data_IF_283535288587
#
_entry.id   IF_283535288587
#
_cell.length_a   1.000
_cell.length_b   1.000
_cell.length_c   1.000
_cell.angle_alpha   90.00
_cell.angle_beta   90.00
_cell.angle_gamma   90.00
#
_symmetry.space_group_name_H-M   'P 1'
#
loop_
_entity.id
_entity.type
_entity.pdbx_description
1 polymer ?
#
# COMPACT_ATOMS: atom_id res chain seq x y z
N UNK A 1 -21.37 12.10 25.72
CA UNK A 1 -21.01 12.22 24.43
C UNK A 1 -22.06 12.45 23.03
N UNK A 2 -22.96 12.06 23.23
CA UNK A 2 -24.23 11.84 22.34
C UNK A 2 -24.99 13.44 21.85
N UNK A 3 -24.76 14.44 22.72
CA UNK A 3 -25.15 15.51 22.61
C UNK A 3 -24.69 16.41 21.11
N UNK A 4 -23.28 16.41 20.80
CA UNK A 4 -22.76 17.17 19.68
C UNK A 4 -22.05 16.11 18.47
N UNK A 5 -21.88 16.52 17.63
CA UNK A 5 -21.05 15.79 16.84
C UNK A 5 -19.79 15.65 16.43
N UNK A 6 -19.32 14.49 16.06
CA UNK A 6 -17.80 14.19 16.31
C UNK A 6 -16.92 15.55 16.41
N UNK A 7 -16.87 16.57 15.27
CA UNK A 7 -16.61 17.57 14.60
C UNK A 7 -16.42 18.83 16.01
N UNK A 8 -17.85 18.71 16.42
CA UNK A 8 -18.02 19.85 17.67
C UNK A 8 -16.97 19.20 18.67
N UNK A 9 -16.49 18.11 19.17
CA UNK A 9 -15.96 17.66 19.95
C UNK A 9 -14.18 17.52 19.75
N UNK A 10 -14.05 17.48 18.34
CA UNK A 10 -12.73 17.08 18.26
C UNK A 10 -12.13 18.59 17.94
N UNK A 11 -13.21 19.81 17.79
CA UNK A 11 -12.48 21.25 17.77
C UNK A 11 -12.85 21.74 19.42
N UNK A 12 -13.31 21.04 20.57
CA UNK A 12 -13.55 21.59 21.78
C UNK A 12 -11.82 20.62 22.27
N UNK A 13 -11.71 19.53 21.92
CA UNK A 13 -10.49 19.17 22.43
C UNK A 13 -9.20 19.62 22.41
N UNK A 14 -9.39 19.91 20.57
CA UNK A 14 -8.18 20.64 20.57
C UNK A 14 -7.66 22.43 20.95
N UNK A 15 -9.09 22.80 21.09
CA UNK A 15 -8.46 24.03 21.79
C UNK A 15 -8.52 23.88 22.98
N UNK A 16 -8.72 22.75 23.79
CA UNK A 16 -8.03 22.67 24.89
C UNK A 16 -6.38 21.78 25.10
N UNK A 17 -6.15 21.43 24.02
CA UNK A 17 -4.89 20.99 23.84
C UNK A 17 -4.85 19.30 23.82
N UNK A 18 -6.10 18.91 24.29
CA UNK A 18 -6.41 17.45 24.09
C UNK A 18 -6.01 16.83 22.73
N UNK A 19 -5.21 15.97 22.85
CA UNK A 19 -5.42 15.54 21.01
C UNK A 19 -6.12 14.40 20.90
N UNK A 20 -6.95 14.72 19.59
CA UNK A 20 -8.38 13.53 19.90
C UNK A 20 -8.78 14.04 17.81
N UNK A 21 -8.80 13.01 17.71
CA UNK A 21 -9.05 12.71 16.24
C UNK A 21 -10.40 11.76 15.73
N UNK A 22 -11.05 12.23 14.74
CA UNK A 22 -12.25 11.29 14.39
C UNK A 22 -11.64 10.00 13.97
N UNK A 23 -12.70 8.58 14.14
CA UNK A 23 -12.26 7.62 13.11
C UNK A 23 -12.97 7.84 11.97
N UNK A 24 -11.94 7.62 10.64
CA UNK A 24 -12.12 7.66 9.96
C UNK A 24 -12.57 6.38 8.94
N UNK A 25 -13.19 6.61 7.72
CA UNK A 25 -13.58 4.89 7.05
C UNK A 25 -12.51 5.20 6.05
N UNK A 26 -12.91 3.97 5.04
CA UNK A 26 -11.96 4.44 3.69
C UNK A 26 -12.15 5.35 3.12
N UNK A 27 -13.67 5.59 2.72
CA UNK A 27 -14.22 6.68 1.91
C UNK A 27 -13.15 8.31 2.60
N UNK A 28 -13.25 8.38 3.87
CA UNK A 28 -12.48 9.28 4.29
C UNK A 28 -11.59 9.44 3.62
N UNK A 29 -10.40 8.33 4.60
CA UNK A 29 -8.84 8.31 4.15
C UNK A 29 -8.80 8.46 2.71
N UNK A 30 -9.24 7.88 1.52
CA UNK A 30 -8.98 8.26 -0.02
C UNK A 30 -9.02 9.70 -0.39
N UNK A 31 -9.45 10.54 0.61
CA UNK A 31 -9.99 11.81 0.33
C UNK A 31 -9.15 12.70 1.39
N UNK A 32 -8.61 12.15 2.11
CA UNK A 32 -7.80 13.09 2.96
C UNK A 32 -6.71 13.87 2.73
N UNK A 33 -6.63 15.17 3.14
CA UNK A 33 -5.88 15.95 2.61
C UNK A 33 -4.08 15.85 2.83
N UNK A 34 -4.38 15.26 4.04
CA UNK A 34 -2.60 14.59 4.67
C UNK A 34 -2.47 13.91 3.89
N UNK A 35 -2.73 13.07 3.95
CA UNK A 35 -2.54 11.73 2.55
C UNK A 35 -2.28 12.31 1.48
N UNK A 36 -3.04 13.35 1.01
CA UNK A 36 -2.77 13.39 -0.80
C UNK A 36 -1.62 14.32 -1.00
N UNK A 37 -1.29 15.60 0.12
CA UNK A 37 -0.27 15.77 -0.14
C UNK A 37 0.84 15.32 0.45
N UNK A 38 0.93 13.84 1.67
CA UNK A 38 1.82 13.14 1.47
C UNK A 38 2.29 12.64 0.01
N UNK A 39 1.53 12.17 -0.84
CA UNK A 39 1.89 11.28 -2.08
C UNK A 39 1.09 9.50 -1.15
N UNK A 40 0.69 9.49 -0.89
CA UNK A 40 0.15 8.23 0.07
C UNK A 40 -0.80 7.52 -0.90
N UNK A 41 -1.17 7.64 -1.63
CA UNK A 41 -2.07 7.10 -3.24
C UNK A 41 -1.37 7.18 -4.13
N UNK A 42 -0.40 6.32 -5.02
CA UNK A 42 0.19 6.44 -6.31
C UNK A 42 -0.87 5.46 -7.12
N UNK A 43 -0.61 6.19 -8.57
CA UNK A 43 -0.94 5.26 -9.82
C UNK A 43 -0.03 4.34 -10.04
N UNK A 44 -0.77 2.82 -10.68
CA UNK A 44 -0.34 1.89 -11.45
C UNK A 44 -1.30 1.63 -12.51
N UNK A 45 -0.01 1.49 -13.53
CA UNK A 45 -1.18 1.14 -14.69
C UNK A 45 -0.62 -0.04 -14.79
N UNK A 46 -1.33 -1.39 -15.10
CA UNK A 46 -1.23 -2.66 -15.29
C UNK A 46 -2.13 -2.60 -16.19
N UNK A 47 -1.66 -3.94 -17.23
CA UNK A 47 -1.74 -4.21 -18.41
C UNK A 47 -3.22 -4.64 -18.30
N UNK A 48 -3.57 -6.22 -17.15
CA UNK A 48 -4.84 -6.88 -17.14
C UNK A 48 -5.65 -6.25 -16.49
N UNK A 49 -5.34 -5.20 -15.34
CA UNK A 49 -6.21 -4.55 -14.48
C UNK A 49 -6.21 -2.78 -14.43
N UNK A 50 -5.72 -2.30 -15.54
CA UNK A 50 -6.16 -1.51 -15.97
C UNK A 50 -5.61 -0.15 -14.87
N UNK A 51 -6.14 1.20 -14.63
CA UNK A 51 -5.34 1.64 -13.46
C UNK A 51 -5.65 1.59 -12.12
N UNK A 52 -4.51 1.24 -11.39
CA UNK A 52 -4.91 1.02 -10.05
C UNK A 52 -4.65 2.00 -8.66
N UNK A 53 -5.00 2.38 -8.05
CA UNK A 53 -4.51 3.47 -7.35
C UNK A 53 -4.20 2.55 -5.79
N UNK A 54 -3.35 2.51 -5.22
CA UNK A 54 -2.51 1.68 -4.23
C UNK A 54 -1.37 2.34 -3.17
N UNK A 55 -1.66 1.97 -1.92
CA UNK A 55 -0.88 2.80 -0.76
C UNK A 55 1.01 3.07 -1.57
N UNK A 56 1.12 4.40 -1.52
CA UNK A 56 2.54 4.57 -1.62
C UNK A 56 3.88 4.60 -0.65
N UNK A 57 4.66 5.08 -0.57
CA UNK A 57 5.69 4.81 0.37
C UNK A 57 5.30 5.34 1.60
N UNK A 58 5.12 5.07 2.79
CA UNK A 58 4.92 5.74 3.78
C UNK A 58 6.10 6.32 5.08
N UNK A 59 7.25 6.03 4.20
CA UNK A 59 8.87 6.62 4.35
C UNK A 59 8.90 7.98 3.56
N UNK A 60 9.31 8.85 3.87
CA UNK A 60 9.47 10.27 2.90
C UNK A 60 10.87 10.75 3.20
N UNK A 61 12.03 10.07 2.63
CA UNK A 61 13.40 10.63 2.41
C UNK A 61 13.79 11.77 1.66
N UNK A 62 14.07 12.62 2.47
CA UNK A 62 15.17 13.89 1.66
C UNK A 62 16.31 13.23 1.07
N UNK A 63 16.17 14.03 -0.21
CA UNK A 63 17.54 13.49 -0.86
C UNK A 63 16.77 12.01 -1.76
N UNK A 64 15.81 11.90 -1.78
CA UNK A 64 15.18 10.25 -2.70
C UNK A 64 13.22 11.09 -3.38
N UNK A 65 13.51 10.03 -4.83
CA UNK A 65 12.77 11.01 -5.11
C UNK A 65 11.55 9.94 -4.71
N UNK A 66 10.11 10.96 -4.43
CA UNK A 66 9.07 10.02 -3.84
C UNK A 66 8.07 10.12 -5.36
N UNK A 67 8.18 8.76 -6.18
CA UNK A 67 7.60 9.11 -7.20
C UNK A 67 5.95 8.90 -7.26
N UNK A 68 5.28 9.35 -8.09
CA UNK A 68 3.75 9.43 -7.82
C UNK A 68 2.97 8.10 -8.48
N UNK A 69 3.90 7.23 -9.33
CA UNK A 69 3.59 6.36 -9.70
C UNK A 69 4.65 4.68 -9.55
N UNK A 70 3.95 3.12 -9.74
CA UNK A 70 4.68 2.53 -9.52
C UNK A 70 4.45 1.79 -10.93
N UNK A 71 5.63 0.60 -11.13
CA UNK A 71 5.69 -0.32 -12.27
C UNK A 71 4.55 -0.98 -11.74
N UNK A 72 3.76 -2.26 -12.44
CA UNK A 72 3.04 -2.97 -12.28
C UNK A 72 4.08 -4.23 -11.85
N UNK A 73 3.01 -5.18 -10.66
CA UNK A 73 3.26 -6.09 -10.07
C UNK A 73 3.74 -6.88 -11.17
N UNK A 74 4.68 -7.76 -11.69
CA UNK A 74 5.35 -8.61 -12.52
C UNK A 74 4.42 -10.41 -12.18
N UNK A 75 4.07 -10.63 -13.20
CA UNK A 75 3.65 -12.02 -13.89
C UNK A 75 4.26 -13.06 -13.31
N UNK A 76 3.44 -14.07 -12.73
CA UNK A 76 3.90 -15.11 -12.30
C UNK A 76 4.90 -15.38 -13.42
N UNK A 77 6.26 -16.00 -12.26
CA UNK A 77 7.40 -16.39 -13.63
C UNK A 77 7.92 -15.10 -14.19
N UNK A 78 7.43 -14.13 -14.79
CA UNK A 78 7.86 -13.21 -15.66
C UNK A 78 9.51 -12.63 -15.53
N UNK A 79 10.23 -12.46 -14.56
CA UNK A 79 11.70 -12.25 -14.46
C UNK A 79 12.32 -13.42 -14.32
N UNK A 80 11.94 -15.02 -14.68
CA UNK A 80 12.75 -15.66 -14.00
C UNK A 80 14.03 -16.05 -15.09
N UNK A 81 13.80 -15.65 -16.36
CA UNK A 81 15.32 -16.28 -17.22
C UNK A 81 16.07 -14.90 -17.20
N UNK A 82 15.54 -14.12 -16.47
CA UNK A 82 16.60 -12.81 -16.40
C UNK A 82 17.52 -13.42 -14.78
N UNK A 83 16.69 -13.86 -14.36
CA UNK A 83 17.63 -14.16 -12.84
C UNK A 83 18.32 -15.10 -12.83
N UNK A 84 18.07 -16.11 -13.92
CA UNK A 84 18.51 -17.56 -14.18
C UNK A 84 20.06 -16.73 -15.08
N UNK A 85 19.55 -16.00 -15.82
CA UNK A 85 20.75 -15.74 -16.32
C UNK A 85 21.87 -14.75 -15.63
N UNK A 86 21.73 -13.90 -14.53
CA UNK A 86 22.37 -13.64 -13.79
C UNK A 86 22.95 -14.03 -12.89
N UNK A 87 22.47 -15.49 -12.10
CA UNK A 87 22.78 -16.40 -11.60
C UNK A 87 23.99 -17.51 -11.88
N UNK A 88 23.89 -17.35 -13.71
CA UNK A 88 24.64 -17.76 -14.28
C UNK A 88 24.47 -19.63 -14.54
N UNK A 89 22.76 -19.51 -14.11
CA UNK A 89 22.31 -21.30 -14.05
C UNK A 89 21.92 -21.64 -15.53
N UNK A 90 21.75 -22.37 -15.80
CA UNK A 90 20.47 -22.60 -16.90
C UNK A 90 19.16 -22.40 -16.75
N UNK A 91 17.92 -21.89 -17.43
CA UNK A 91 16.75 -21.88 -17.52
C UNK A 91 16.31 -23.23 -17.25
N UNK A 92 16.22 -24.03 -15.84
CA UNK A 92 15.79 -25.31 -15.47
C UNK A 92 13.84 -25.22 -15.73
N UNK A 93 13.45 -26.21 -16.41
CA UNK A 93 11.95 -26.26 -16.30
C UNK A 93 11.40 -25.74 -14.73
N UNK A 94 10.22 -25.49 -15.01
CA UNK A 94 9.80 -24.95 -13.81
C UNK A 94 9.38 -26.07 -12.81
N UNK A 95 10.15 -26.28 -11.70
CA UNK A 95 9.85 -27.48 -10.61
C UNK A 95 8.23 -27.55 -10.41
N UNK A 96 7.94 -28.55 -10.22
CA UNK A 96 5.80 -28.82 -10.17
C UNK A 96 5.97 -28.02 -8.80
N UNK A 97 4.98 -27.31 -8.27
CA UNK A 97 4.60 -27.04 -7.16
C UNK A 97 4.16 -27.90 -6.55
N UNK A 98 4.90 -28.52 -5.72
CA UNK A 98 4.40 -29.68 -4.34
C UNK A 98 3.82 -28.49 -3.20
N UNK A 99 2.21 -29.12 -3.16
CA UNK A 99 1.61 -28.03 -2.26
C UNK A 99 2.08 -28.80 -0.60
N UNK A 100 2.39 -27.74 -0.23
CA UNK A 100 3.22 -28.17 1.45
C UNK A 100 2.36 -28.71 1.85
N UNK A 101 2.58 -28.82 3.23
CA UNK A 101 1.31 -29.78 4.40
C UNK A 101 0.67 -28.80 4.52
N UNK A 102 -0.60 -29.14 5.10
CA UNK A 102 -0.96 -27.88 5.47
C UNK A 102 -0.63 -27.47 7.08
N UNK A 103 -0.85 -25.54 7.04
CA UNK A 103 -0.59 -25.41 7.98
C UNK A 103 -1.85 -25.55 9.25
N UNK A 104 -0.95 -25.65 10.43
CA UNK A 104 -1.98 -25.41 11.84
C UNK A 104 -2.05 -24.66 11.93
N UNK A 105 -3.96 -24.10 11.85
CA UNK A 105 -4.46 -23.16 11.94
C UNK A 105 -3.61 -22.63 13.19
N UNK A 106 -3.69 -21.40 13.25
CA UNK A 106 -2.73 -20.62 14.13
C UNK A 106 -3.99 -19.48 14.33
N UNK A 107 -4.50 -19.73 15.75
CA UNK A 107 -5.92 -18.88 16.09
C UNK A 107 -6.32 -17.40 15.28
#
# INVERSE_FOLDING_TARGET
LKARSVAAWVDLFRARGVPAAPIHTMADVAVDPQLTARNMFVEVDDKEMGKLKMTGSAFKISGYADAPTRPPAPNLDEARADIMKELGRPDEERRERVKGPERPQIW
#
